data_IF_622924216638
#
_entry.id   IF_622924216638
#
_cell.length_a   1.000
_cell.length_b   1.000
_cell.length_c   1.000
_cell.angle_alpha   90.00
_cell.angle_beta   90.00
_cell.angle_gamma   90.00
#
_symmetry.space_group_name_H-M   'P 1'
#
loop_
_entity.id
_entity.type
_entity.pdbx_description
1 polymer ?
#
# COMPACT_ATOMS: atom_id res chain seq x y z
N UNK A 1 31.75 14.28 15.34
CA UNK A 1 29.87 14.87 14.70
C UNK A 1 29.36 13.24 14.40
N UNK A 2 28.16 13.28 14.91
CA UNK A 2 27.91 11.79 14.47
C UNK A 2 27.13 11.55 13.14
N UNK A 3 26.94 10.72 12.36
CA UNK A 3 25.75 10.31 11.78
C UNK A 3 24.49 11.05 11.67
N UNK A 4 23.94 11.44 11.23
CA UNK A 4 22.60 12.05 11.06
C UNK A 4 21.89 11.38 10.30
N UNK A 5 20.83 10.27 10.48
CA UNK A 5 20.10 9.28 9.77
C UNK A 5 18.12 9.75 10.52
N UNK A 6 17.39 11.03 9.87
CA UNK A 6 16.45 11.08 10.40
C UNK A 6 15.32 10.67 9.91
N UNK A 7 14.06 9.88 10.34
CA UNK A 7 13.06 9.55 9.24
C UNK A 7 11.70 10.12 9.78
N UNK A 8 11.23 10.78 9.24
CA UNK A 8 9.82 11.38 9.65
C UNK A 8 8.57 10.58 8.37
N UNK A 9 7.66 10.35 9.23
CA UNK A 9 6.25 9.72 8.76
C UNK A 9 5.12 10.68 8.93
N UNK A 10 4.83 10.64 7.96
CA UNK A 10 3.04 11.37 8.32
C UNK A 10 1.92 10.29 7.51
N UNK A 11 1.03 9.75 8.03
CA UNK A 11 0.06 8.41 7.83
C UNK A 11 -0.87 9.33 7.48
N UNK A 12 -2.12 9.33 6.71
CA UNK A 12 -3.35 9.34 6.92
C UNK A 12 -4.14 8.11 6.18
N UNK A 13 -5.16 7.84 6.80
CA UNK A 13 -6.14 6.40 6.78
C UNK A 13 -7.39 6.79 6.67
N UNK A 14 -8.23 6.72 5.63
CA UNK A 14 -9.82 7.10 5.89
C UNK A 14 -10.14 5.60 5.46
N UNK A 15 -11.44 5.20 6.19
CA UNK A 15 -12.25 4.20 5.48
C UNK A 15 -13.68 4.49 6.25
N UNK A 16 -14.56 4.42 4.89
CA UNK A 16 -15.55 3.95 4.98
C UNK A 16 -16.29 2.57 4.97
N UNK A 17 -17.81 2.64 5.30
CA UNK A 17 -17.72 1.23 5.39
C UNK A 17 -19.14 1.31 5.55
N UNK A 18 -20.33 0.68 4.47
CA UNK A 18 -21.36 0.57 4.17
C UNK A 18 -21.70 -0.73 4.55
N UNK A 19 -22.97 -1.04 5.40
CA UNK A 19 -23.77 -2.59 5.97
C UNK A 19 -25.31 -2.36 5.33
N UNK A 20 -26.05 -2.73 4.24
CA UNK A 20 -27.14 -2.87 3.78
C UNK A 20 -28.14 -3.76 3.54
N UNK A 21 -28.79 -4.45 4.80
CA UNK A 21 -29.82 -5.50 4.90
C UNK A 21 -30.68 -5.66 3.66
N UNK A 22 -30.75 -5.58 2.83
CA UNK A 22 -32.00 -5.50 1.68
C UNK A 22 -32.70 -6.36 1.79
N UNK A 23 -32.99 -7.70 2.21
CA UNK A 23 -33.51 -8.59 2.41
C UNK A 23 -33.31 -9.74 3.77
N UNK A 24 -33.98 -9.80 4.46
CA UNK A 24 -33.77 -10.77 5.48
C UNK A 24 -32.71 -11.60 5.41
N UNK A 25 -32.37 -12.34 4.50
CA UNK A 25 -31.47 -13.23 3.77
C UNK A 25 -30.62 -13.09 3.33
N UNK A 26 -30.75 -11.58 2.45
CA UNK A 26 -29.28 -10.84 1.64
C UNK A 26 -28.99 -9.70 2.07
N UNK A 27 -27.26 -9.31 2.08
CA UNK A 27 -26.93 -8.12 2.73
C UNK A 27 -25.74 -7.86 1.77
N UNK A 28 -25.71 -6.19 1.72
CA UNK A 28 -24.65 -5.90 0.90
C UNK A 28 -23.55 -5.26 1.89
N UNK A 29 -22.50 -5.47 1.58
CA UNK A 29 -21.30 -4.56 2.37
C UNK A 29 -20.85 -4.04 1.57
N UNK A 30 -20.34 -3.08 1.35
CA UNK A 30 -19.65 -1.88 0.78
C UNK A 30 -18.58 -1.12 1.33
N UNK A 31 -16.77 -1.22 0.89
CA UNK A 31 -16.38 -0.43 1.93
C UNK A 31 -15.47 -0.08 1.17
N UNK A 32 -14.68 1.01 2.03
CA UNK A 32 -13.82 1.91 0.36
C UNK A 32 -12.58 2.46 1.67
N UNK A 33 -11.05 2.27 1.36
CA UNK A 33 -10.34 2.43 2.26
C UNK A 33 -8.97 3.66 1.49
N UNK A 34 -8.94 4.68 1.88
CA UNK A 34 -7.79 5.84 1.14
C UNK A 34 -6.79 5.68 2.19
N UNK A 35 -5.12 5.77 1.82
CA UNK A 35 -4.32 5.38 2.58
C UNK A 35 -3.22 6.67 1.60
N UNK A 36 -2.57 7.78 2.58
CA UNK A 36 -2.04 8.42 1.90
C UNK A 36 -0.50 9.02 2.81
N UNK A 37 0.74 8.19 3.16
CA UNK A 37 1.82 8.07 3.60
C UNK A 37 2.81 8.85 3.13
N UNK A 38 3.24 9.65 3.51
CA UNK A 38 4.47 10.24 3.27
C UNK A 38 5.52 10.46 4.06
N UNK A 39 6.63 10.16 3.55
CA UNK A 39 8.11 9.59 4.44
C UNK A 39 9.30 10.55 3.55
N UNK A 40 9.76 11.34 4.79
CA UNK A 40 10.86 11.85 4.71
C UNK A 40 12.22 11.50 5.17
N UNK A 41 13.42 10.92 4.75
CA UNK A 41 14.44 10.40 5.23
C UNK A 41 15.63 11.14 4.91
N UNK A 42 16.29 11.77 5.91
CA UNK A 42 17.00 12.81 5.85
C UNK A 42 18.64 12.03 6.50
N UNK A 43 19.72 12.28 5.73
CA UNK A 43 21.00 11.45 6.23
C UNK A 43 21.98 12.41 6.05
N UNK A 44 22.76 12.85 7.26
CA UNK A 44 23.98 13.61 7.10
C UNK A 44 25.23 12.61 7.18
N UNK A 45 26.51 12.43 6.24
CA UNK A 45 27.73 12.08 6.89
C UNK A 45 28.68 13.24 6.65
N UNK A 46 29.09 13.21 8.15
CA UNK A 46 30.04 14.64 8.16
C UNK A 46 31.32 13.94 8.22
N UNK A 47 32.27 14.67 7.38
CA UNK A 47 34.14 14.70 6.74
C UNK A 47 34.69 13.76 7.84
N UNK A 48 34.35 13.56 9.56
CA UNK A 48 35.39 12.78 9.56
C UNK A 48 34.24 11.31 10.32
N UNK A 49 33.60 10.89 9.58
CA UNK A 49 33.07 9.67 8.79
C UNK A 49 33.50 9.20 8.11
N UNK A 50 33.77 7.25 7.82
CA UNK A 50 33.96 7.02 6.19
C UNK A 50 33.14 6.99 5.55
N UNK A 51 32.16 7.17 5.11
CA UNK A 51 31.08 7.81 4.50
C UNK A 51 30.92 8.82 4.04
N UNK A 52 31.47 9.86 4.69
CA UNK A 52 31.61 11.38 4.39
C UNK A 52 33.24 12.04 4.38
N UNK A 53 34.29 11.39 4.64
CA UNK A 53 35.45 11.82 4.58
C UNK A 53 35.87 11.89 2.71
N UNK A 54 35.71 10.76 2.06
CA UNK A 54 36.08 11.37 0.25
C UNK A 54 35.30 11.99 -0.08
N UNK A 55 34.29 12.49 0.58
CA UNK A 55 32.92 13.51 -0.03
C UNK A 55 32.97 14.84 0.66
N UNK A 56 33.60 15.04 1.67
CA UNK A 56 34.20 16.53 2.61
C UNK A 56 32.92 16.44 2.81
N UNK A 57 32.09 15.77 3.65
CA UNK A 57 30.66 15.98 3.92
C UNK A 57 29.62 15.15 3.03
N UNK A 58 28.43 14.59 3.12
CA UNK A 58 27.78 13.92 2.20
C UNK A 58 26.51 14.37 2.93
N UNK A 59 25.16 15.34 2.18
CA UNK A 59 23.81 14.91 2.69
C UNK A 59 22.43 14.18 2.11
N UNK A 60 22.00 13.78 2.27
CA UNK A 60 21.04 13.07 1.52
C UNK A 60 19.46 12.83 1.65
N UNK A 61 18.72 13.72 0.93
CA UNK A 61 16.90 13.76 1.47
C UNK A 61 16.30 12.84 0.14
N UNK A 62 15.57 11.67 1.23
CA UNK A 62 14.71 11.33 0.50
C UNK A 62 13.18 11.56 0.48
N UNK A 63 12.61 11.99 -0.36
CA UNK A 63 11.27 12.03 -0.31
C UNK A 63 10.22 10.76 -0.93
N UNK A 64 9.40 9.99 -0.03
CA UNK A 64 8.82 8.80 -0.87
C UNK A 64 7.18 9.24 -0.41
N UNK A 65 6.10 9.04 -1.58
CA UNK A 65 4.86 8.98 -1.20
C UNK A 65 3.96 7.79 -1.33
N UNK A 66 3.40 7.53 -0.56
CA UNK A 66 2.58 6.24 -1.32
C UNK A 66 1.12 6.97 -0.85
N UNK A 67 0.57 6.36 -2.24
CA UNK A 67 -1.23 6.22 -2.02
C UNK A 67 -1.39 4.99 -2.94
N UNK A 68 -2.57 4.62 -1.73
CA UNK A 68 -3.29 3.20 -1.71
C UNK A 68 -4.50 3.81 -1.65
N UNK A 69 -5.39 3.35 -2.67
CA UNK A 69 -7.17 3.42 -2.57
C UNK A 69 -7.75 1.89 -3.03
N UNK A 70 -8.31 1.42 -1.59
CA UNK A 70 -9.12 0.19 -1.66
C UNK A 70 -10.25 0.23 -2.13
N UNK A 71 -10.95 -0.98 -2.47
CA UNK A 71 -12.22 -1.00 -2.14
C UNK A 71 -13.20 -2.28 -2.42
N UNK A 72 -14.52 -2.42 -1.45
CA UNK A 72 -14.28 -3.84 -2.18
C UNK A 72 -16.40 -3.53 -2.13
N UNK A 73 -16.68 -4.51 -2.34
CA UNK A 73 -18.05 -4.99 -2.64
C UNK A 73 -18.71 -6.35 -2.30
N UNK A 74 -19.16 -7.00 -1.48
CA UNK A 74 -19.49 -7.94 -0.93
C UNK A 74 -21.11 -8.40 -0.69
N UNK A 75 -22.12 -8.77 -1.89
CA UNK A 75 -23.42 -9.45 -1.37
C UNK A 75 -23.17 -11.33 -0.59
N UNK A 76 -24.21 -10.69 0.36
CA UNK A 76 -23.91 -12.21 1.10
C UNK A 76 -25.45 -13.12 1.63
N UNK A 77 -25.67 -13.96 0.86
CA UNK A 77 -27.06 -14.19 1.11
C UNK A 77 -26.91 -15.85 1.86
N UNK A 78 -28.11 -15.67 2.99
CA UNK A 78 -27.82 -16.61 3.87
C UNK A 78 -29.60 -17.28 4.13
N UNK A 79 -29.76 -18.29 4.06
CA UNK A 79 -30.91 -19.01 4.56
C UNK A 79 -31.53 -20.21 4.51
N UNK A 80 -31.74 -20.72 5.48
CA UNK A 80 -31.93 -22.10 6.21
C UNK A 80 -33.59 -22.01 6.16
N UNK A 81 -33.71 -23.90 5.49
CA UNK A 81 -34.89 -24.24 5.19
C UNK A 81 -35.28 -25.59 6.12
N UNK A 82 -36.49 -26.15 5.99
CA UNK A 82 -36.84 -27.55 6.96
C UNK A 82 -36.09 -28.30 6.01
N UNK A 83 -36.34 -29.12 7.08
CA UNK A 83 -34.93 -30.33 7.43
C UNK A 83 -33.76 -30.26 7.31
N UNK A 84 -33.23 -29.10 8.15
CA UNK A 84 -32.05 -29.01 8.13
C UNK A 84 -31.14 -28.80 7.43
N UNK A 85 -31.31 -27.54 6.28
CA UNK A 85 -30.82 -27.41 5.44
C UNK A 85 -29.86 -25.52 5.47
N UNK A 86 -29.05 -26.02 5.57
CA UNK A 86 -28.57 -24.30 5.82
C UNK A 86 -27.54 -23.54 4.24
N UNK A 87 -27.82 -22.85 3.58
CA UNK A 87 -27.03 -22.03 3.14
C UNK A 87 -26.68 -20.68 3.18
N UNK A 88 -24.99 -20.54 2.84
CA UNK A 88 -24.81 -19.31 2.90
C UNK A 88 -23.48 -19.13 1.49
N UNK A 89 -23.81 -17.94 0.60
CA UNK A 89 -23.38 -17.64 -0.27
C UNK A 89 -22.74 -16.56 -0.33
N UNK A 90 -21.49 -16.17 -0.68
CA UNK A 90 -21.07 -15.11 -0.57
C UNK A 90 -20.75 -14.58 -2.16
N UNK A 91 -20.58 -13.71 -2.47
CA UNK A 91 -20.01 -13.13 -4.11
C UNK A 91 -19.40 -11.57 -4.04
N UNK A 92 -18.58 -11.39 -4.73
CA UNK A 92 -18.20 -9.75 -4.32
C UNK A 92 -17.41 -9.48 -5.51
N UNK A 93 -16.85 -8.41 -5.30
CA UNK A 93 -15.13 -7.80 -5.77
C UNK A 93 -14.33 -7.09 -4.99
N UNK A 94 -13.35 -6.91 -5.52
CA UNK A 94 -12.11 -6.10 -4.90
C UNK A 94 -11.30 -5.34 -5.74
N UNK A 95 -11.36 -3.93 -5.62
CA UNK A 95 -10.25 -3.05 -6.43
C UNK A 95 -9.10 -2.64 -5.71
N UNK A 96 -8.36 -3.11 -5.80
CA UNK A 96 -7.16 -1.51 -5.28
C UNK A 96 -6.13 -1.11 -6.47
N UNK A 97 -5.33 0.07 -6.11
CA UNK A 97 -4.62 0.79 -6.60
C UNK A 97 -3.43 1.53 -5.71
N UNK A 98 -2.66 1.05 -6.46
CA UNK A 98 -1.10 1.50 -5.88
C UNK A 98 -0.19 2.73 -6.70
N UNK A 99 -0.05 3.71 -6.15
CA UNK A 99 0.97 4.74 -7.07
C UNK A 99 2.03 5.04 -5.29
N UNK A 100 3.24 4.92 -5.87
CA UNK A 100 4.62 4.71 -4.85
C UNK A 100 5.44 5.81 -5.62
N UNK A 101 5.56 7.57 -5.56
CA UNK A 101 6.72 8.25 -5.74
C UNK A 101 7.86 8.29 -5.53
N UNK A 102 9.16 8.26 -5.21
CA UNK A 102 10.02 8.32 -4.75
C UNK A 102 11.22 9.45 -5.22
N UNK A 103 11.79 10.32 -4.70
CA UNK A 103 12.50 11.63 -5.55
C UNK A 103 13.51 11.07 -3.91
N UNK A 104 14.97 11.49 -4.58
CA UNK A 104 15.91 11.29 -3.61
C UNK A 104 16.92 12.24 -4.37
N UNK A 105 17.62 12.91 -3.27
CA UNK A 105 18.22 14.33 -3.85
C UNK A 105 19.54 14.04 -2.73
N UNK A 106 20.82 14.41 -3.58
CA UNK A 106 22.33 14.18 -2.48
C UNK A 106 23.08 14.88 -3.13
N UNK A 107 24.16 16.00 -1.91
CA UNK A 107 25.12 16.76 -2.75
C UNK A 107 26.44 16.57 -1.49
N UNK A 108 27.35 17.05 -1.49
CA UNK A 108 28.93 16.38 -1.11
C UNK A 108 29.63 17.49 -1.54
N UNK A 109 30.65 17.68 -0.68
CA UNK A 109 31.81 19.19 -0.27
C UNK A 109 30.95 20.33 -0.15
N UNK A 110 31.04 19.99 1.02
CA UNK A 110 30.25 21.28 2.12
C UNK A 110 31.33 22.20 2.57
N UNK A 111 31.47 23.26 2.14
CA UNK A 111 32.29 24.99 2.81
C UNK A 111 31.91 24.71 4.23
N UNK A 112 31.01 24.54 4.97
CA UNK A 112 30.62 24.34 6.17
C UNK A 112 29.57 23.12 6.67
N UNK A 113 29.66 22.27 7.48
CA UNK A 113 29.30 21.09 8.16
C UNK A 113 28.15 21.12 9.30
N UNK A 114 27.67 22.67 9.56
CA UNK A 114 27.03 23.19 11.02
C UNK A 114 25.49 23.26 10.28
N UNK A 115 25.30 23.35 9.14
CA UNK A 115 24.05 22.97 9.11
C UNK A 115 23.18 21.44 8.87
N UNK A 116 23.98 20.69 8.46
CA UNK A 116 24.21 19.41 8.04
C UNK A 116 23.06 19.07 7.21
N UNK A 117 22.33 17.77 7.07
CA UNK A 117 21.14 17.95 6.03
C UNK A 117 20.65 19.48 5.77
N UNK A 118 19.93 20.13 6.66
CA UNK A 118 19.25 21.54 6.51
C UNK A 118 20.18 22.85 5.33
N UNK A 119 21.62 22.34 4.63
CA UNK A 119 22.21 23.10 4.18
C UNK A 119 22.32 22.11 2.95
N UNK A 120 21.53 21.37 2.43
CA UNK A 120 21.49 20.72 1.28
C UNK A 120 21.80 21.47 -0.07
N UNK A 121 21.68 22.90 -0.29
CA UNK A 121 22.01 23.85 -1.19
C UNK A 121 23.34 24.37 -1.46
N UNK A 122 23.85 24.27 -0.12
CA UNK A 122 25.65 24.42 0.50
C UNK A 122 26.92 23.73 0.00
N UNK A 123 26.00 22.15 -0.58
CA UNK A 123 27.08 21.13 -1.21
C UNK A 123 27.15 21.41 -2.67
N UNK A 124 28.94 21.96 -2.57
CA UNK A 124 29.54 22.50 -3.78
C UNK A 124 29.90 21.19 -5.16
N UNK A 125 29.02 20.20 -4.95
CA UNK A 125 29.13 19.06 -5.69
C UNK A 125 27.51 18.64 -5.67
N UNK A 126 26.73 18.93 -6.56
CA UNK A 126 25.44 18.26 -6.24
C UNK A 126 25.28 17.05 -6.84
N UNK A 127 24.78 15.93 -6.71
CA UNK A 127 24.69 14.45 -7.28
C UNK A 127 23.24 14.84 -8.37
N UNK A 128 23.14 14.58 -9.80
CA UNK A 128 21.70 14.16 -10.47
C UNK A 128 20.84 13.55 -9.05
N UNK A 129 19.67 14.06 -9.04
CA UNK A 129 18.89 13.86 -8.31
C UNK A 129 18.14 12.49 -9.27
N UNK A 130 17.45 11.47 -8.52
CA UNK A 130 17.09 10.28 -8.95
C UNK A 130 15.22 10.09 -8.35
N UNK A 131 14.49 9.83 -9.47
CA UNK A 131 13.04 9.59 -8.96
C UNK A 131 12.44 8.10 -9.62
N UNK A 132 11.68 7.74 -8.82
CA UNK A 132 11.02 6.43 -9.26
C UNK A 132 9.29 6.46 -8.95
N UNK A 133 8.87 5.87 -10.06
CA UNK A 133 7.65 6.04 -9.72
C UNK A 133 6.80 4.04 -9.97
N UNK A 134 6.45 3.64 -8.47
CA UNK A 134 5.86 2.36 -8.95
C UNK A 134 4.19 2.59 -8.64
N UNK A 135 3.71 1.99 -9.97
CA UNK A 135 2.33 2.17 -10.30
C UNK A 135 1.37 0.66 -10.51
N UNK A 136 0.69 0.51 -9.98
CA UNK A 136 -0.14 -0.97 -9.64
C UNK A 136 -1.92 -0.84 -9.41
N UNK A 137 -2.99 -1.40 -10.49
CA UNK A 137 -3.80 -1.78 -10.09
C UNK A 137 -3.82 -3.31 -10.19
N UNK A 138 -5.10 -3.87 -8.89
CA UNK A 138 -6.05 -5.29 -8.93
C UNK A 138 -6.87 -5.02 -8.85
N UNK A 139 -7.82 -5.71 -9.63
CA UNK A 139 -9.16 -6.17 -9.50
C UNK A 139 -9.30 -7.75 -9.27
N UNK A 140 -10.25 -8.33 -7.89
CA UNK A 140 -10.28 -9.58 -7.94
C UNK A 140 -11.73 -9.86 -7.66
N UNK A 141 -12.22 -10.88 -8.20
CA UNK A 141 -13.65 -11.61 -7.95
C UNK A 141 -13.77 -12.91 -7.07
N UNK A 142 -14.42 -12.91 -6.63
CA UNK A 142 -14.55 -14.19 -5.12
C UNK A 142 -15.85 -14.58 -5.32
N UNK A 143 -15.93 -15.66 -4.95
CA UNK A 143 -17.23 -16.22 -4.83
C UNK A 143 -17.14 -17.37 -3.72
N UNK A 144 -17.91 -17.94 -2.68
CA UNK A 144 -17.93 -18.46 -2.14
C UNK A 144 -19.45 -19.38 -1.55
N UNK A 145 -20.21 -20.82 -1.05
CA UNK A 145 -20.81 -21.32 -1.08
C UNK A 145 -20.15 -21.83 -0.12
N UNK A 146 -21.03 -21.60 1.13
CA UNK A 146 -21.00 -22.81 2.42
C UNK A 146 -22.30 -23.58 2.43
N UNK A 147 -22.42 -24.80 2.51
CA UNK A 147 -23.83 -26.01 2.94
C UNK A 147 -23.88 -26.81 3.87
N UNK A 148 -24.54 -26.65 5.23
CA UNK A 148 -24.28 -27.52 6.09
C UNK A 148 -26.08 -28.04 5.94
N UNK A 149 -25.91 -29.39 5.78
CA UNK A 149 -27.18 -30.37 6.32
C UNK A 149 -27.20 -31.46 7.40
N UNK A 150 -27.89 -30.78 8.23
CA UNK A 150 -28.28 -31.15 9.86
C UNK A 150 -27.37 -31.26 11.04
N UNK A 151 -26.04 -30.11 10.57
CA UNK A 151 -24.85 -29.85 11.32
C UNK A 151 -24.56 -30.82 11.47
N UNK A 152 -23.79 -32.08 10.16
CA UNK A 152 -23.53 -33.07 10.11
C UNK A 152 -22.77 -33.23 9.36
N UNK A 153 -23.10 -32.50 7.78
CA UNK A 153 -22.33 -32.80 6.49
C UNK A 153 -22.38 -31.53 6.10
N UNK A 154 -21.14 -31.19 6.25
CA UNK A 154 -20.51 -29.55 5.84
C UNK A 154 -19.58 -29.25 4.07
N UNK A 155 -20.29 -28.54 3.39
CA UNK A 155 -19.60 -28.85 2.19
C UNK A 155 -19.43 -26.88 2.13
N UNK A 156 -18.05 -26.83 1.26
CA UNK A 156 -17.64 -25.43 1.36
C UNK A 156 -16.68 -25.49 -0.42
N UNK A 157 -17.60 -24.80 -1.09
CA UNK A 157 -16.98 -24.16 -2.42
C UNK A 157 -16.33 -22.37 -2.48
N UNK A 158 -15.10 -22.36 -3.07
CA UNK A 158 -14.71 -21.31 -3.06
C UNK A 158 -13.67 -20.96 -4.56
N UNK A 159 -14.29 -19.96 -5.15
CA UNK A 159 -13.34 -19.48 -6.03
C UNK A 159 -13.29 -18.08 -6.37
N UNK A 160 -11.81 -17.69 -6.73
CA UNK A 160 -11.28 -16.59 -6.88
C UNK A 160 -10.68 -16.21 -7.98
N UNK A 161 -10.55 -15.12 -9.10
CA UNK A 161 -9.89 -14.68 -10.15
C UNK A 161 -9.33 -13.66 -10.10
N UNK A 162 -7.87 -13.05 -9.70
CA UNK A 162 -7.24 -11.64 -9.79
C UNK A 162 -6.74 -11.39 -10.71
N UNK A 163 -7.16 -10.23 -11.15
CA UNK A 163 -6.56 -9.35 -12.54
C UNK A 163 -5.45 -8.42 -12.00
N UNK A 164 -4.03 -8.04 -12.80
CA UNK A 164 -3.55 -7.07 -12.38
C UNK A 164 -2.78 -6.84 -13.41
N UNK A 165 -2.47 -5.31 -13.32
CA UNK A 165 -2.21 -4.51 -14.30
C UNK A 165 -0.31 -5.11 -14.40
N UNK A 166 0.08 -5.76 -13.01
CA UNK A 166 1.74 -6.02 -13.40
C UNK A 166 1.61 -7.46 -14.43
N UNK A 167 1.01 -8.23 -14.18
CA UNK A 167 0.98 -9.66 -15.02
C UNK A 167 1.31 -9.06 -16.63
N UNK A 168 1.85 -9.30 -17.45
CA UNK A 168 1.96 -9.20 -18.49
C UNK A 168 1.11 -9.24 -19.46
N UNK A 169 1.15 -8.79 -21.15
CA UNK A 169 -0.01 -8.64 -21.92
C UNK A 169 -0.61 -9.87 -22.41
N UNK A 170 -1.28 -9.88 -22.36
CA UNK A 170 -2.30 -11.14 -22.57
C UNK A 170 -2.43 -12.02 -21.26
N UNK A 171 -1.93 -12.24 -20.29
CA UNK A 171 -1.66 -12.80 -18.74
C UNK A 171 -2.18 -11.99 -17.59
N UNK A 172 -3.53 -11.07 -17.86
CA UNK A 172 -3.61 -10.39 -16.80
C UNK A 172 -4.76 -11.05 -15.62
N UNK A 173 -5.17 -12.32 -15.55
CA UNK A 173 -6.04 -13.14 -15.19
C UNK A 173 -5.49 -14.04 -14.86
N UNK A 174 -5.54 -14.78 -13.03
CA UNK A 174 -5.28 -15.64 -12.77
C UNK A 174 -6.41 -16.36 -12.08
#
# INVERSE_FOLDING_TARGET
RDITNNRYKDNLTARMQLEWKILTELSLNIAGTYEDNHQKTDVFYPANTEQGFKANGRAIVTNAGIKKLSGEAFLTYTNSWKGGHRLKVLAGSTLETYNNNTVRTATQNFPSLNLGVNGLGMGVTPQIPTSSIVEWNMVSFLARAEYNYKERYLLTASYRADGSSRFGAGNKWA
#
